data_IF_744323635792
#
_entry.id   IF_744323635792
#
_cell.length_a   1.000
_cell.length_b   1.000
_cell.length_c   1.000
_cell.angle_alpha   90.00
_cell.angle_beta   90.00
_cell.angle_gamma   90.00
#
_symmetry.space_group_name_H-M   'P 1'
#
loop_
_entity.id
_entity.type
_entity.pdbx_description
1 polymer ?
#
# COMPACT_ATOMS: atom_id res chain seq x y z
N UNK A 1 -20.36 13.61 -10.33
CA UNK A 1 -20.52 14.46 -9.15
C UNK A 1 -19.99 15.74 -8.89
N UNK A 2 -20.40 16.86 -9.06
CA UNK A 2 -19.82 18.25 -9.48
C UNK A 2 -19.04 18.68 -7.44
N UNK A 3 -17.70 19.33 -7.18
CA UNK A 3 -17.28 19.56 -6.07
C UNK A 3 -18.21 20.73 -5.26
N UNK A 4 -18.70 21.30 -6.37
CA UNK A 4 -19.62 22.87 -5.53
C UNK A 4 -21.14 21.89 -4.76
N UNK A 5 -21.07 20.75 -5.33
CA UNK A 5 -22.23 20.00 -4.62
C UNK A 5 -22.44 19.85 -3.13
N UNK A 6 -23.04 19.68 -2.36
CA UNK A 6 -22.96 19.09 -1.11
C UNK A 6 -23.16 18.01 -0.38
N UNK A 7 -22.65 16.98 -0.24
CA UNK A 7 -23.16 15.58 0.12
C UNK A 7 -22.75 15.00 1.41
N UNK A 8 -23.53 16.01 2.24
CA UNK A 8 -23.30 15.39 3.99
C UNK A 8 -24.38 14.24 4.12
N UNK A 9 -24.14 12.88 4.12
CA UNK A 9 -24.60 11.95 4.67
C UNK A 9 -25.35 11.19 3.45
N UNK A 10 -24.70 11.37 2.39
CA UNK A 10 -24.84 10.50 0.78
C UNK A 10 -24.54 9.51 1.13
N UNK A 11 -25.10 8.55 2.32
CA UNK A 11 -24.24 7.04 1.64
C UNK A 11 -25.60 6.59 1.69
N UNK A 12 -24.65 5.45 0.47
CA UNK A 12 -25.50 4.56 -0.88
C UNK A 12 -25.23 3.21 -0.53
N UNK A 13 -26.21 2.15 -1.04
CA UNK A 13 -26.43 1.39 -1.17
C UNK A 13 -26.16 1.15 -2.92
N UNK A 14 -25.27 0.79 -3.50
CA UNK A 14 -25.34 0.89 -5.03
C UNK A 14 -24.85 -0.65 -5.33
N UNK A 15 -26.16 -0.91 -5.97
CA UNK A 15 -26.41 -2.14 -6.82
C UNK A 15 -25.71 -2.12 -8.15
N UNK A 16 -26.36 -1.38 -9.10
CA UNK A 16 -25.80 -1.67 -10.50
C UNK A 16 -24.47 -1.69 -10.68
N UNK A 17 -24.06 -2.52 -11.51
CA UNK A 17 -22.98 -2.94 -12.13
C UNK A 17 -22.65 -2.17 -13.29
N UNK A 18 -21.07 -2.21 -13.68
CA UNK A 18 -20.43 -1.40 -13.91
C UNK A 18 -20.73 0.04 -14.39
N UNK A 19 -20.79 0.76 -12.79
CA UNK A 19 -20.77 1.75 -12.93
C UNK A 19 -19.69 2.38 -12.68
N UNK A 20 -20.02 4.14 -13.52
CA UNK A 20 -18.47 4.66 -13.13
C UNK A 20 -19.35 6.09 -12.44
N UNK A 21 -18.34 6.09 -11.37
CA UNK A 21 -19.03 7.42 -10.00
C UNK A 21 -17.41 8.35 -10.25
N UNK A 22 -17.53 9.27 -10.40
CA UNK A 22 -16.75 10.32 -11.06
C UNK A 22 -17.08 11.91 -10.20
N UNK A 23 -15.73 12.53 -10.02
CA UNK A 23 -15.98 13.96 -9.41
C UNK A 23 -15.62 14.76 -10.63
N UNK A 24 -16.03 15.62 -10.83
CA UNK A 24 -15.89 16.33 -11.80
C UNK A 24 -15.58 17.75 -11.01
N UNK A 25 -15.01 18.74 -12.25
CA UNK A 25 -15.19 20.57 -11.58
C UNK A 25 -13.93 20.73 -9.97
N UNK A 26 -13.80 19.45 -9.64
CA UNK A 26 -12.85 19.47 -8.18
C UNK A 26 -13.16 18.11 -7.82
N UNK A 27 -12.78 17.69 -6.98
CA UNK A 27 -13.28 16.58 -5.78
C UNK A 27 -14.05 17.05 -5.04
N UNK A 28 -15.24 16.10 -5.27
CA UNK A 28 -16.57 16.21 -4.06
C UNK A 28 -15.83 15.83 -2.65
N UNK A 29 -16.48 16.52 -2.17
CA UNK A 29 -16.39 15.40 -0.89
C UNK A 29 -17.97 14.92 0.03
N UNK A 30 -17.43 13.79 0.19
CA UNK A 30 -18.91 12.86 0.66
C UNK A 30 -18.75 12.55 1.97
N UNK A 31 -19.16 13.29 3.13
CA UNK A 31 -19.40 12.82 4.64
C UNK A 31 -20.35 12.23 4.87
N UNK A 32 -20.18 10.89 5.61
CA UNK A 32 -20.87 9.87 5.96
C UNK A 32 -21.86 10.43 7.12
N UNK A 33 -21.67 12.25 7.80
CA UNK A 33 -22.51 12.64 8.92
C UNK A 33 -23.11 12.19 9.97
N UNK A 34 -22.69 10.84 10.46
CA UNK A 34 -23.11 9.97 11.29
C UNK A 34 -24.14 9.23 10.75
N UNK A 35 -24.15 9.40 9.25
CA UNK A 35 -25.43 8.22 8.53
C UNK A 35 -24.46 6.92 8.02
N UNK A 36 -25.41 6.07 7.78
CA UNK A 36 -24.37 4.76 6.62
C UNK A 36 -25.49 4.10 6.22
N UNK A 37 -24.49 3.54 5.19
CA UNK A 37 -25.41 2.63 4.16
C UNK A 37 -25.72 1.28 5.08
N UNK A 38 -26.98 0.83 4.91
CA UNK A 38 -27.30 -0.61 5.33
C UNK A 38 -26.21 -1.56 6.52
N UNK A 39 -25.84 -0.73 7.31
CA UNK A 39 -25.17 -1.38 8.69
C UNK A 39 -23.39 -1.48 8.60
N UNK A 40 -23.18 -1.06 7.25
CA UNK A 40 -21.35 -1.29 6.52
C UNK A 40 -20.75 -0.68 6.18
N UNK A 41 -21.36 0.48 5.47
CA UNK A 41 -20.06 1.78 5.40
C UNK A 41 -21.02 2.69 4.73
N UNK A 42 -20.12 4.00 3.99
CA UNK A 42 -20.93 5.11 3.34
C UNK A 42 -21.19 4.98 1.89
N UNK A 43 -20.12 4.27 1.43
CA UNK A 43 -20.57 3.50 0.21
C UNK A 43 -20.74 1.94 0.30
N UNK A 44 -21.58 1.14 -0.22
CA UNK A 44 -21.63 -0.17 0.10
C UNK A 44 -21.98 -0.50 -1.83
N UNK A 45 -21.01 -1.53 -2.10
CA UNK A 45 -21.03 -1.80 -3.67
C UNK A 45 -21.62 -2.98 -3.57
N UNK A 46 -22.84 -3.34 -4.45
CA UNK A 46 -23.14 -4.59 -4.60
C UNK A 46 -22.61 -4.99 -5.82
N UNK A 47 -22.54 -4.13 -7.19
CA UNK A 47 -22.70 -4.40 -8.63
C UNK A 47 -21.31 -5.01 -8.77
N UNK A 48 -21.11 -5.51 -10.29
CA UNK A 48 -19.60 -5.77 -10.53
C UNK A 48 -19.11 -4.76 -11.86
N UNK A 49 -17.65 -4.29 -10.70
CA UNK A 49 -17.29 -3.38 -12.17
C UNK A 49 -17.51 -2.05 -11.60
N UNK A 50 -17.31 -1.94 -10.12
CA UNK A 50 -17.94 0.26 -10.50
C UNK A 50 -16.58 0.28 -10.38
N UNK A 51 -15.94 1.61 -11.33
CA UNK A 51 -15.24 2.57 -10.79
C UNK A 51 -15.68 4.03 -10.06
N UNK A 52 -14.93 4.07 -9.63
CA UNK A 52 -14.81 5.44 -8.50
C UNK A 52 -13.42 6.45 -8.22
N UNK A 53 -13.68 7.51 -9.23
CA UNK A 53 -12.86 8.64 -9.71
C UNK A 53 -12.78 9.54 -9.02
N UNK A 54 -11.93 10.38 -8.34
CA UNK A 54 -11.84 11.88 -7.93
C UNK A 54 -12.44 11.52 -7.23
N UNK A 55 -12.83 11.13 -6.04
CA UNK A 55 -13.77 11.86 -4.61
C UNK A 55 -13.14 11.47 -3.42
N UNK A 56 -13.40 12.49 -2.72
CA UNK A 56 -13.45 12.33 -0.86
C UNK A 56 -14.22 11.76 -0.71
N UNK A 57 -13.93 10.66 0.60
CA UNK A 57 -15.01 9.42 1.51
C UNK A 57 -14.58 9.97 3.01
N UNK A 58 -15.08 10.79 3.58
CA UNK A 58 -14.97 10.81 5.08
C UNK A 58 -15.96 10.49 6.30
N UNK A 59 -15.43 9.84 7.36
CA UNK A 59 -16.19 10.12 8.42
C UNK A 59 -17.15 8.62 8.74
N UNK A 60 -17.09 7.51 7.93
CA UNK A 60 -18.22 6.04 8.28
C UNK A 60 -17.70 5.51 9.00
N UNK A 61 -18.97 5.45 9.95
CA UNK A 61 -18.83 4.66 11.17
C UNK A 61 -20.06 3.84 11.59
N UNK A 62 -20.02 2.58 11.99
CA UNK A 62 -20.84 1.80 11.78
C UNK A 62 -21.59 1.13 13.58
N UNK A 63 -22.01 0.65 14.06
CA UNK A 63 -22.55 0.10 15.12
C UNK A 63 -21.81 -1.37 15.67
N UNK A 64 -21.27 -1.78 14.62
CA UNK A 64 -20.69 -3.22 14.27
C UNK A 64 -18.90 -2.98 14.52
N UNK A 65 -18.68 -1.68 14.73
CA UNK A 65 -17.42 -1.05 14.69
C UNK A 65 -16.30 -1.53 13.45
N UNK A 66 -16.78 -1.80 12.40
CA UNK A 66 -16.43 -2.05 11.51
C UNK A 66 -16.63 -1.43 9.51
N UNK A 67 -17.44 -0.12 10.15
CA UNK A 67 -17.82 0.62 8.99
C UNK A 67 -16.64 0.85 8.13
N UNK A 68 -16.77 1.17 6.78
CA UNK A 68 -15.63 1.24 5.20
C UNK A 68 -16.72 2.66 4.92
N UNK A 69 -15.20 3.10 4.46
CA UNK A 69 -15.84 4.58 3.35
C UNK A 69 -16.25 3.66 1.99
N UNK A 70 -15.96 2.95 1.58
CA UNK A 70 -15.92 1.94 0.25
C UNK A 70 -15.82 0.42 1.43
N UNK A 71 -16.89 -0.21 0.99
CA UNK A 71 -17.88 -1.62 1.19
C UNK A 71 -17.57 -2.21 0.04
N UNK A 72 -17.20 -3.20 -0.48
CA UNK A 72 -17.11 -4.03 -1.56
C UNK A 72 -17.57 -5.44 -1.33
N UNK A 73 -19.41 -5.48 -1.37
CA UNK A 73 -19.68 -6.56 -1.52
C UNK A 73 -20.30 -7.28 -2.22
N UNK A 74 -20.20 -6.68 -3.35
CA UNK A 74 -19.85 -7.26 -5.20
C UNK A 74 -18.55 -7.91 -5.43
N UNK A 75 -18.06 -7.62 -6.57
CA UNK A 75 -16.88 -7.85 -7.36
C UNK A 75 -16.33 -6.80 -8.39
N UNK A 76 -15.21 -6.87 -8.03
CA UNK A 76 -14.31 -5.90 -9.00
C UNK A 76 -14.75 -4.52 -8.74
N UNK A 77 -13.34 -4.02 -8.18
CA UNK A 77 -13.38 -2.54 -7.89
C UNK A 77 -12.01 -1.81 -8.66
N UNK A 78 -12.73 -0.47 -9.58
CA UNK A 78 -11.31 0.39 -9.37
C UNK A 78 -11.47 1.69 -9.24
N UNK A 79 -10.32 2.25 -8.32
CA UNK A 79 -10.52 3.56 -7.52
C UNK A 79 -9.25 4.37 -7.96
N UNK A 80 -9.76 5.37 -8.46
CA UNK A 80 -8.33 6.18 -8.90
C UNK A 80 -8.52 7.74 -8.58
N UNK A 81 -7.58 8.66 -8.00
CA UNK A 81 -7.40 9.81 -7.92
C UNK A 81 -8.34 10.41 -6.39
N UNK A 82 -8.61 9.27 -5.67
CA UNK A 82 -9.54 9.39 -4.25
C UNK A 82 -8.45 9.62 -3.03
N UNK A 83 -9.72 10.38 -2.13
CA UNK A 83 -9.15 10.29 -0.55
C UNK A 83 -10.04 9.95 -0.10
N UNK A 84 -9.46 8.83 1.11
CA UNK A 84 -10.40 8.25 2.01
C UNK A 84 -10.14 8.24 3.40
N UNK A 85 -10.55 8.93 3.88
CA UNK A 85 -10.31 9.37 5.62
C UNK A 85 -10.82 9.66 6.47
N UNK A 86 -10.66 9.20 7.84
CA UNK A 86 -11.56 9.90 9.10
C UNK A 86 -12.40 8.30 9.43
N UNK A 87 -12.35 7.65 8.47
CA UNK A 87 -13.41 6.44 8.23
C UNK A 87 -12.81 5.32 9.43
N UNK A 88 -13.77 4.32 10.34
CA UNK A 88 -13.45 2.90 10.55
C UNK A 88 -12.34 1.89 9.75
N UNK A 89 -12.74 1.71 8.40
CA UNK A 89 -12.08 1.51 7.43
C UNK A 89 -11.92 2.29 6.38
N UNK A 90 -11.05 2.26 5.07
CA UNK A 90 -11.19 2.88 3.86
C UNK A 90 -11.73 2.53 3.24
N UNK A 91 -11.53 0.74 3.10
CA UNK A 91 -11.83 -0.33 1.98
C UNK A 91 -11.83 -1.44 2.79
N UNK A 92 -12.83 -1.71 2.70
CA UNK A 92 -13.24 -3.47 3.46
C UNK A 92 -13.76 -4.12 1.84
N UNK A 93 -13.37 -5.53 1.84
CA UNK A 93 -13.74 -5.99 0.56
C UNK A 93 -13.87 -7.19 1.24
N UNK A 94 -14.96 -8.46 0.60
CA UNK A 94 -15.52 -9.37 0.76
C UNK A 94 -13.84 -10.46 0.22
N UNK A 95 -14.20 -11.35 0.63
CA UNK A 95 -13.22 -12.92 0.22
C UNK A 95 -13.62 -13.68 -1.11
N UNK A 96 -14.10 -13.50 -1.94
CA UNK A 96 -14.65 -14.11 -2.71
C UNK A 96 -13.58 -15.01 -3.85
N UNK A 97 -12.72 -14.93 -4.03
CA UNK A 97 -11.20 -15.33 -4.27
C UNK A 97 -11.33 -15.26 -6.11
N UNK A 98 -11.98 -14.02 -6.70
CA UNK A 98 -12.18 -13.67 -7.87
C UNK A 98 -12.18 -12.59 -8.09
N UNK A 99 -12.40 -11.49 -7.49
CA UNK A 99 -12.41 -10.56 -7.87
C UNK A 99 -11.14 -9.84 -8.20
N UNK A 100 -11.26 -8.82 -9.21
CA UNK A 100 -9.67 -7.81 -9.39
C UNK A 100 -9.88 -6.94 -8.87
N UNK A 101 -8.99 -6.14 -7.90
CA UNK A 101 -9.03 -5.11 -7.31
C UNK A 101 -7.95 -4.01 -8.17
N UNK A 102 -8.10 -2.51 -8.57
CA UNK A 102 -7.10 -1.56 -9.19
C UNK A 102 -7.84 -0.37 -7.87
N UNK A 103 -6.15 0.04 -7.40
CA UNK A 103 -6.07 1.55 -6.64
C UNK A 103 -5.04 1.78 -7.37
N UNK A 104 -5.06 2.94 -7.91
CA UNK A 104 -4.52 3.83 -8.78
C UNK A 104 -4.23 5.87 -8.15
N UNK A 105 -2.94 6.11 -7.83
CA UNK A 105 -2.86 7.59 -7.60
C UNK A 105 -3.63 7.66 -6.54
N UNK A 106 -3.86 7.57 -5.56
CA UNK A 106 -5.25 7.62 -4.09
C UNK A 106 -4.54 7.35 -2.77
N UNK A 107 -5.33 8.10 -2.07
CA UNK A 107 -4.51 8.96 -0.69
C UNK A 107 -5.79 7.98 0.53
N UNK A 108 -5.13 7.43 1.42
CA UNK A 108 -5.89 6.78 2.87
C UNK A 108 -5.12 7.92 3.66
N UNK A 109 -5.76 7.97 4.59
CA UNK A 109 -5.63 8.11 5.76
C UNK A 109 -6.25 8.26 7.22
N UNK A 110 -5.76 8.13 8.37
CA UNK A 110 -6.73 8.60 9.93
C UNK A 110 -7.91 7.39 10.01
N UNK A 111 -7.60 6.56 8.86
CA UNK A 111 -8.69 5.64 8.97
C UNK A 111 -8.60 4.88 10.82
N UNK A 112 -9.14 3.83 10.75
CA UNK A 112 -9.37 3.03 12.03
C UNK A 112 -9.64 3.59 13.50
N UNK A 113 -9.91 2.60 14.50
CA UNK A 113 -10.27 2.67 16.08
C UNK A 113 -9.57 3.02 17.08
N UNK A 114 -8.81 2.47 16.65
CA UNK A 114 -7.12 2.38 17.29
C UNK A 114 -7.56 1.35 18.49
N UNK A 115 -8.38 0.34 17.91
CA UNK A 115 -7.95 -1.28 18.33
C UNK A 115 -7.65 -2.44 17.50
N UNK A 116 -6.94 -2.00 16.49
CA UNK A 116 -6.10 -2.73 15.83
C UNK A 116 -6.99 -3.67 14.25
N UNK A 117 -8.61 -3.74 14.49
CA UNK A 117 -8.89 -4.46 13.82
C UNK A 117 -9.58 -3.80 12.29
N UNK A 118 -9.36 -2.55 12.34
CA UNK A 118 -9.70 -1.73 11.57
C UNK A 118 -8.90 -1.56 10.42
N UNK A 119 -8.72 -0.95 9.37
CA UNK A 119 -7.40 -0.16 8.59
C UNK A 119 -7.44 0.68 7.40
N UNK A 120 -6.64 1.50 6.70
CA UNK A 120 -6.75 1.84 5.61
C UNK A 120 -7.27 1.74 4.50
N UNK A 121 -6.86 -0.11 4.26
CA UNK A 121 -7.15 -0.90 2.86
C UNK A 121 -7.04 -2.42 3.86
N UNK A 122 -8.56 -3.01 3.65
CA UNK A 122 -8.14 -4.09 3.98
C UNK A 122 -9.28 -4.93 2.73
N UNK A 123 -8.13 -5.48 1.91
CA UNK A 123 -8.38 -6.52 0.79
C UNK A 123 -8.47 -7.95 1.52
N UNK A 124 -9.46 -8.87 1.20
CA UNK A 124 -10.15 -9.73 1.05
C UNK A 124 -9.53 -10.74 0.48
N UNK A 125 -9.62 -12.28 0.67
CA UNK A 125 -9.26 -13.21 0.01
C UNK A 125 -9.81 -12.81 -1.78
N UNK A 126 -9.34 -12.53 -2.58
CA UNK A 126 -9.35 -11.64 -3.76
C UNK A 126 -8.75 -12.40 -5.35
N UNK A 127 -8.52 -12.47 -6.38
CA UNK A 127 -7.94 -12.69 -7.12
C UNK A 127 -6.44 -11.82 -7.56
N UNK A 128 -6.67 -10.54 -7.58
CA UNK A 128 -5.76 -9.57 -7.70
C UNK A 128 -6.09 -8.37 -6.94
N UNK A 129 -5.01 -8.35 -6.60
CA UNK A 129 -4.73 -6.12 -5.97
C UNK A 129 -3.72 -5.71 -6.56
N UNK A 130 -4.45 -4.14 -7.84
CA UNK A 130 -3.12 -3.31 -8.30
C UNK A 130 -3.02 -2.41 -6.92
N UNK A 131 -2.08 -1.97 -6.50
CA UNK A 131 -2.02 -0.58 -5.67
C UNK A 131 -0.71 0.25 -6.30
N UNK A 132 -0.75 1.15 -6.90
CA UNK A 132 -0.12 2.15 -7.51
C UNK A 132 -0.01 3.90 -7.74
N UNK A 133 1.13 4.39 -7.51
CA UNK A 133 1.11 5.73 -7.05
C UNK A 133 0.11 6.35 -6.25
N UNK A 134 0.22 5.51 -4.99
CA UNK A 134 -0.67 5.74 -4.09
C UNK A 134 -0.39 5.80 -2.70
N UNK A 135 -0.55 6.52 -1.49
CA UNK A 135 -0.41 6.97 -0.18
C UNK A 135 -1.24 6.81 0.63
N UNK A 136 -0.36 5.55 1.42
CA UNK A 136 -1.14 5.43 2.72
C UNK A 136 -0.46 5.78 3.76
N UNK A 137 -1.03 6.43 4.82
CA UNK A 137 -0.52 6.89 5.62
C UNK A 137 -1.57 6.92 7.44
N UNK A 138 -0.55 6.88 8.77
CA UNK A 138 -1.29 7.55 10.00
C UNK A 138 -3.03 6.62 10.21
N UNK A 139 -2.43 5.63 9.76
CA UNK A 139 -3.69 4.65 10.38
C UNK A 139 -3.50 4.58 11.99
N UNK A 140 -5.27 4.61 12.60
CA UNK A 140 -5.02 4.84 13.68
C UNK A 140 -5.25 3.12 14.80
N UNK A 141 -3.81 2.77 14.86
CA UNK A 141 -3.63 1.50 14.89
C UNK A 141 -4.45 0.50 13.34
N UNK A 142 -3.54 -0.11 13.14
CA UNK A 142 -3.88 -1.12 12.37
C UNK A 142 -3.27 -1.46 11.25
N UNK A 143 -3.15 -1.88 9.71
CA UNK A 143 -2.58 -1.81 8.59
C UNK A 143 -2.53 -0.35 7.63
N UNK A 144 -1.88 -0.02 7.37
CA UNK A 144 -1.62 1.01 6.26
C UNK A 144 -2.13 0.38 4.98
N UNK A 145 -2.05 -1.22 4.47
CA UNK A 145 -2.69 -2.07 3.76
C UNK A 145 -2.62 -3.20 4.16
N UNK A 146 -3.67 -3.95 4.31
CA UNK A 146 -3.91 -5.57 4.64
C UNK A 146 -4.46 -6.02 3.67
N UNK A 147 -3.71 -7.02 2.31
CA UNK A 147 -4.33 -7.85 1.55
C UNK A 147 -3.92 -9.57 1.29
N UNK A 148 -5.04 -9.83 1.26
CA UNK A 148 -5.47 -11.56 1.10
C UNK A 148 -5.16 -11.76 -0.39
N UNK A 149 -5.01 -11.05 -1.16
CA UNK A 149 -5.57 -11.57 -2.60
C UNK A 149 -4.22 -12.59 -3.28
N UNK A 150 -4.55 -13.34 -3.80
CA UNK A 150 -3.43 -14.65 -4.65
C UNK A 150 -2.43 -13.74 -5.68
N UNK A 151 -2.77 -12.74 -6.17
CA UNK A 151 -1.66 -11.84 -6.54
C UNK A 151 -1.66 -10.83 -6.10
N UNK A 152 -0.31 -9.89 -5.44
CA UNK A 152 -0.46 -8.71 -5.35
C UNK A 152 0.43 -7.46 -5.92
N UNK A 153 0.20 -6.72 -6.68
CA UNK A 153 0.77 -5.67 -7.51
C UNK A 153 0.87 -4.28 -6.87
N UNK A 154 2.48 -4.18 -5.36
CA UNK A 154 2.27 -2.88 -4.78
C UNK A 154 3.56 -1.93 -5.38
N UNK A 155 3.18 -1.33 -6.11
CA UNK A 155 4.63 -0.62 -6.79
C UNK A 155 4.26 0.83 -6.57
N UNK A 156 5.66 1.92 -6.71
CA UNK A 156 5.44 3.08 -7.03
C UNK A 156 4.63 3.90 -5.65
N UNK A 157 3.89 3.14 -4.71
CA UNK A 157 3.53 4.20 -3.46
C UNK A 157 4.55 4.77 -2.38
N UNK A 158 3.98 5.35 -1.34
CA UNK A 158 4.34 5.77 0.00
C UNK A 158 3.44 5.02 0.47
N UNK A 159 4.37 4.08 1.91
CA UNK A 159 3.43 4.27 3.08
C UNK A 159 4.31 4.85 4.18
N UNK A 160 3.96 5.68 4.82
CA UNK A 160 4.90 6.50 5.81
C UNK A 160 3.77 7.04 7.19
N UNK A 161 3.79 7.36 8.53
CA UNK A 161 3.15 7.98 9.34
C UNK A 161 3.87 8.76 9.75
N UNK A 162 3.36 9.71 10.76
CA UNK A 162 3.97 11.19 11.06
C UNK A 162 3.03 11.51 12.14
N UNK A 163 1.67 11.24 12.41
CA UNK A 163 1.31 11.72 13.76
C UNK A 163 0.24 10.32 14.28
N UNK A 164 0.55 9.07 13.54
CA UNK A 164 -0.35 7.98 14.44
C UNK A 164 0.33 6.96 14.31
N UNK A 165 0.19 5.32 15.01
CA UNK A 165 0.95 4.48 15.38
C UNK A 165 -0.05 3.09 14.62
N UNK A 166 0.60 3.26 13.53
CA UNK A 166 0.59 1.88 13.04
C UNK A 166 1.12 0.95 13.36
N UNK A 167 0.21 -0.23 12.59
CA UNK A 167 0.63 -1.75 13.20
C UNK A 167 1.73 -2.10 11.72
N UNK A 168 1.34 -2.76 10.71
CA UNK A 168 1.80 -3.34 9.44
C UNK A 168 2.22 -2.34 8.58
N UNK A 169 3.11 -1.78 7.97
CA UNK A 169 2.95 -0.89 6.85
C UNK A 169 2.49 -1.20 5.48
N UNK A 170 2.97 -2.86 5.24
CA UNK A 170 2.18 -3.80 4.25
C UNK A 170 2.04 -5.21 5.24
N UNK A 171 0.96 -5.83 5.03
CA UNK A 171 0.55 -6.83 5.22
C UNK A 171 -0.38 -7.61 4.34
N UNK A 172 0.65 -8.68 4.01
CA UNK A 172 0.12 -9.85 3.06
C UNK A 172 -0.14 -11.23 3.56
N UNK A 173 -0.68 -11.33 4.34
CA UNK A 173 -0.63 -12.66 5.33
C UNK A 173 -1.00 -14.08 5.29
N UNK A 174 -1.98 -13.99 3.61
CA UNK A 174 -1.95 -15.32 3.34
C UNK A 174 -0.90 -15.70 1.89
N UNK A 175 0.06 -15.01 2.17
CA UNK A 175 1.28 -15.17 0.90
C UNK A 175 0.43 -14.66 -0.19
N UNK A 176 1.51 -15.40 -1.82
CA UNK A 176 0.72 -14.79 -2.86
C UNK A 176 1.51 -14.39 -3.27
N UNK A 177 1.31 -14.65 -4.49
CA UNK A 177 2.77 -14.03 -5.81
C UNK A 177 2.73 -12.54 -5.52
N UNK A 178 3.54 -11.94 -5.23
CA UNK A 178 3.59 -10.89 -4.85
C UNK A 178 4.82 -9.73 -5.37
N UNK A 179 4.40 -8.56 -5.67
CA UNK A 179 5.64 -7.74 -6.57
C UNK A 179 5.65 -6.57 -5.55
N UNK A 180 6.57 -6.11 -4.63
CA UNK A 180 6.63 -5.12 -4.19
C UNK A 180 8.03 -4.31 -4.64
N UNK A 181 7.79 -3.18 -5.65
CA UNK A 181 8.51 -2.65 -6.80
C UNK A 181 8.47 -0.96 -6.59
N UNK A 182 9.60 -0.52 -6.06
CA UNK A 182 9.58 1.17 -6.22
C UNK A 182 8.61 1.58 -4.72
N UNK A 183 8.84 0.96 -3.75
CA UNK A 183 7.41 1.44 -2.92
C UNK A 183 9.02 2.57 -1.97
N UNK A 184 8.19 3.68 -1.19
CA UNK A 184 8.79 4.18 -0.09
C UNK A 184 8.18 3.59 0.94
N UNK A 185 8.72 2.74 2.11
CA UNK A 185 8.07 2.56 2.99
C UNK A 185 8.44 2.88 4.70
N UNK A 186 7.82 3.43 5.27
CA UNK A 186 8.59 4.22 6.10
C UNK A 186 7.58 3.32 7.81
N UNK A 187 8.20 2.85 8.66
CA UNK A 187 7.61 3.05 10.24
C UNK A 187 8.33 4.18 10.92
N UNK A 188 7.22 4.22 11.66
CA UNK A 188 7.35 5.72 12.98
C UNK A 188 7.74 4.97 13.76
N UNK A 189 8.70 5.75 14.23
CA UNK A 189 9.29 5.65 16.02
C UNK A 189 8.61 5.03 17.30
N UNK A 190 6.65 5.63 17.02
CA UNK A 190 5.75 4.94 17.24
C UNK A 190 5.03 4.24 16.47
N UNK A 191 5.21 2.70 17.15
CA UNK A 191 5.08 1.70 15.91
C UNK A 191 4.05 1.16 16.94
N UNK A 192 2.50 -0.03 16.67
CA UNK A 192 2.27 -0.99 17.06
C UNK A 192 2.66 -2.56 16.64
N UNK A 193 3.59 -2.52 15.50
CA UNK A 193 4.06 -3.96 15.02
C UNK A 193 5.98 -3.16 14.70
N UNK A 194 6.55 -4.52 15.06
CA UNK A 194 7.93 -3.96 14.95
C UNK A 194 8.28 -4.75 13.13
N UNK A 195 7.53 -5.17 12.22
CA UNK A 195 7.55 -5.56 11.38
C UNK A 195 7.22 -4.69 10.17
N UNK A 196 7.40 -4.12 9.32
CA UNK A 196 7.44 -3.35 8.53
C UNK A 196 6.64 -4.06 6.64
N UNK A 197 7.01 -5.15 6.49
CA UNK A 197 6.25 -5.89 5.05
C UNK A 197 6.39 -6.95 5.69
N UNK A 198 5.07 -7.71 6.34
CA UNK A 198 4.26 -8.67 6.52
C UNK A 198 4.24 -9.49 5.41
N UNK A 199 4.38 -11.16 5.73
CA UNK A 199 4.40 -11.93 4.64
C UNK A 199 4.47 -13.02 4.74
N UNK A 200 2.68 -13.84 4.39
CA UNK A 200 2.59 -15.21 5.49
C UNK A 200 2.26 -15.63 6.40
N UNK A 201 2.33 -14.43 7.45
CA UNK A 201 2.29 -14.97 9.07
C UNK A 201 0.85 -15.19 9.10
N UNK A 202 -0.31 -15.63 8.49
CA UNK A 202 -1.64 -16.07 9.14
C UNK A 202 -0.98 -17.27 8.31
N UNK A 203 -0.59 -17.81 7.62
CA UNK A 203 -0.73 -19.13 6.92
C UNK A 203 0.01 -18.67 5.22
N UNK A 204 0.52 -19.62 4.89
CA UNK A 204 1.02 -19.28 3.18
C UNK A 204 -0.42 -20.27 2.59
N UNK A 205 -1.62 -20.03 2.69
CA UNK A 205 -2.95 -20.33 1.78
C UNK A 205 -3.04 -20.41 0.75
N UNK A 206 -2.62 -19.05 -0.32
CA UNK A 206 -2.42 -18.44 -1.22
C UNK A 206 -1.67 -19.72 -2.26
N UNK A 207 -2.16 -19.81 -3.39
CA UNK A 207 -1.52 -20.61 -4.51
C UNK A 207 0.14 -20.04 -4.92
N UNK A 208 0.06 -18.87 -4.95
CA UNK A 208 1.48 -18.77 -5.21
C UNK A 208 2.34 -18.41 -3.29
N UNK A 209 3.66 -18.19 -4.09
CA UNK A 209 4.55 -17.81 -2.22
C UNK A 209 6.10 -16.99 -2.65
N UNK A 210 5.81 -16.98 -4.39
CA UNK A 210 6.44 -15.45 -4.34
C UNK A 210 6.73 -14.78 -4.35
N UNK A 211 7.65 -13.70 -3.56
CA UNK A 211 7.78 -12.44 -3.15
C UNK A 211 8.78 -11.69 -3.83
N UNK A 212 8.40 -10.39 -4.42
CA UNK A 212 9.89 -9.91 -5.12
C UNK A 212 9.83 -8.50 -4.55
N UNK A 213 11.19 -8.19 -4.07
CA UNK A 213 10.90 -6.98 -3.05
C UNK A 213 12.12 -5.96 -4.09
N UNK A 214 11.67 -5.73 -4.60
CA UNK A 214 12.27 -4.53 -5.78
C UNK A 214 12.50 -3.15 -5.53
N UNK A 215 13.72 -2.50 -5.41
CA UNK A 215 14.12 -1.60 -5.76
C UNK A 215 13.50 -0.73 -4.73
N UNK A 216 13.09 -0.93 -3.31
CA UNK A 216 12.15 0.02 -2.54
C UNK A 216 13.18 0.93 -1.73
N UNK A 217 12.54 1.60 -0.79
CA UNK A 217 13.67 2.23 0.11
C UNK A 217 12.22 2.40 1.50
N UNK A 218 13.42 1.45 2.22
CA UNK A 218 12.57 1.63 3.62
C UNK A 218 12.90 1.97 4.79
N UNK A 219 12.66 3.16 5.55
CA UNK A 219 12.79 3.95 6.81
C UNK A 219 12.29 3.11 7.73
N UNK A 220 13.16 2.52 8.87
CA UNK A 220 12.56 2.19 10.18
C UNK A 220 13.53 3.33 11.33
N UNK A 221 12.26 4.23 11.71
CA UNK A 221 12.64 5.46 12.45
C UNK A 221 12.39 4.55 14.20
N UNK A 222 12.03 3.38 14.29
CA UNK A 222 12.68 2.16 15.78
C UNK A 222 13.85 2.46 16.33
N UNK A 223 14.25 2.99 17.01
CA UNK A 223 15.51 2.93 17.10
C UNK A 223 16.40 1.80 17.69
N UNK A 224 15.40 0.85 18.60
CA UNK A 224 15.33 -0.07 18.93
C UNK A 224 15.19 -1.48 18.27
N UNK A 225 14.35 -1.71 17.52
CA UNK A 225 13.73 -3.01 16.83
C UNK A 225 13.64 -2.88 15.66
N UNK A 226 13.19 -3.81 14.91
CA UNK A 226 12.83 -3.44 13.23
C UNK A 226 13.05 -5.00 13.13
N UNK A 227 12.31 -5.47 11.87
CA UNK A 227 12.06 -6.57 10.90
C UNK A 227 12.17 -5.66 9.16
N UNK A 228 12.92 -5.62 8.26
CA UNK A 228 11.85 -4.60 6.92
C UNK A 228 11.15 -6.06 6.32
N UNK A 229 11.47 -7.06 6.32
CA UNK A 229 10.88 -7.98 5.66
C UNK A 229 10.17 -9.11 6.58
N UNK A 230 9.18 -9.20 7.14
CA UNK A 230 8.95 -10.62 8.13
C UNK A 230 8.33 -11.65 7.47
N UNK A 231 8.76 -12.55 7.50
CA UNK A 231 8.09 -13.65 6.12
C UNK A 231 7.88 -14.75 7.59
N UNK A 232 7.11 -15.52 7.13
CA UNK A 232 6.18 -16.40 8.11
C UNK A 232 6.63 -17.90 7.76
N UNK A 233 6.83 -18.50 8.46
CA UNK A 233 7.39 -19.62 8.60
C UNK A 233 6.87 -20.93 7.69
N UNK A 234 5.96 -20.69 7.12
CA UNK A 234 4.74 -21.27 6.40
C UNK A 234 5.67 -21.35 4.86
N UNK A 235 5.82 -20.55 5.01
CA UNK A 235 6.32 -20.17 3.70
C UNK A 235 8.16 -20.56 2.93
N UNK A 236 8.06 -21.73 2.02
CA UNK A 236 9.36 -22.10 2.26
C UNK A 236 10.26 -21.33 0.40
N UNK A 237 9.38 -21.06 -0.35
CA UNK A 237 10.20 -20.16 -0.76
C UNK A 237 11.24 -19.14 -0.46
N UNK A 238 12.25 -18.84 -1.06
CA UNK A 238 13.30 -17.95 -1.17
C UNK A 238 12.64 -16.66 -1.19
N UNK A 239 12.19 -15.46 -0.58
CA UNK A 239 12.42 -14.25 -0.78
C UNK A 239 13.29 -13.98 -1.96
N UNK A 240 12.99 -12.69 -3.09
CA UNK A 240 13.58 -12.03 -3.51
C UNK A 240 13.98 -10.91 -3.30
N UNK A 241 15.13 -10.22 -2.56
CA UNK A 241 15.33 -8.61 -1.86
C UNK A 241 15.88 -8.51 -3.23
N UNK A 242 16.39 -7.50 -3.53
CA UNK A 242 16.93 -6.77 -5.21
C UNK A 242 16.98 -5.18 -5.10
N UNK A 243 17.95 -4.61 -4.95
CA UNK A 243 18.11 -3.55 -4.61
C UNK A 243 17.61 -2.26 -3.95
N UNK A 244 16.90 -2.86 -2.93
CA UNK A 244 16.44 -1.99 -1.88
C UNK A 244 17.44 -1.53 -1.00
N UNK A 245 17.12 -0.34 -0.28
CA UNK A 245 17.85 0.56 0.49
C UNK A 245 16.57 -0.33 1.94
N UNK A 246 17.86 -0.45 2.81
CA UNK A 246 17.09 -0.70 4.07
C UNK A 246 18.01 0.34 5.41
N UNK A 247 17.28 1.81 5.65
CA UNK A 247 17.69 2.61 6.52
C UNK A 247 17.09 2.49 8.14
N UNK A 248 17.60 2.35 9.01
CA UNK A 248 17.83 2.43 10.16
C UNK A 248 18.06 0.72 11.14
N UNK A 249 17.64 0.94 12.28
CA UNK A 249 17.73 -0.27 13.04
C UNK A 249 16.53 -1.49 12.50
N UNK A 250 17.66 -3.02 12.77
CA UNK A 250 16.69 -3.71 12.39
C UNK A 250 17.32 -5.31 11.63
N UNK A 251 17.22 -6.04 11.47
CA UNK A 251 17.29 -7.17 10.24
C UNK A 251 16.35 -7.21 9.31
N UNK A 252 17.35 -7.26 7.50
CA UNK A 252 16.47 -6.76 6.45
C UNK A 252 15.00 -8.23 6.41
N UNK A 253 15.28 -9.37 7.05
CA UNK A 253 14.58 -10.40 6.90
C UNK A 253 14.46 -11.29 7.99
N UNK A 254 13.54 -12.21 8.75
CA UNK A 254 13.58 -13.00 9.23
C UNK A 254 13.34 -14.18 8.11
N UNK A 255 13.94 -14.55 6.68
CA UNK A 255 13.64 -15.33 6.20
C UNK A 255 15.06 -15.98 5.99
N UNK A 256 16.03 -16.84 6.22
CA UNK A 256 17.23 -17.11 6.39
C UNK A 256 17.98 -17.85 5.00
N UNK A 257 17.00 -18.58 4.00
CA UNK A 257 17.05 -18.40 2.78
C UNK A 257 16.91 -17.60 2.05
N UNK A 258 16.14 -16.33 2.14
CA UNK A 258 16.43 -14.90 1.17
C UNK A 258 17.38 -15.21 0.11
N UNK A 259 17.26 -14.45 -1.00
CA UNK A 259 18.05 -14.21 -1.93
C UNK A 259 17.81 -12.58 -1.54
N UNK A 260 19.68 -11.90 -1.16
CA UNK A 260 20.02 -11.08 -0.64
C UNK A 260 20.51 -10.53 -2.06
N UNK A 261 20.24 -9.79 -3.33
CA UNK A 261 21.07 -9.09 -4.03
C UNK A 261 21.62 -7.75 -4.07
N UNK A 262 22.29 -7.30 -4.02
CA UNK A 262 22.71 -5.43 -4.21
C UNK A 262 21.15 -4.54 -2.99
N UNK A 263 21.63 -5.25 -2.01
CA UNK A 263 20.67 -4.22 -1.36
C UNK A 263 21.67 -3.35 -0.49
N UNK A 264 21.26 -2.15 -0.33
CA UNK A 264 22.27 -1.09 0.98
C UNK A 264 21.61 -0.71 2.11
N UNK A 265 22.72 -1.13 3.31
CA UNK A 265 21.83 -1.17 4.18
C UNK A 265 22.38 -0.20 5.16
N UNK A 266 21.98 0.25 5.86
CA UNK A 266 22.82 2.35 6.82
C UNK A 266 22.00 2.61 7.56
N UNK A 267 22.69 3.04 8.86
CA UNK A 267 21.39 3.89 9.80
C UNK A 267 20.48 5.34 9.26
N UNK A 268 21.73 5.55 8.14
CA UNK A 268 21.46 7.06 7.54
C UNK A 268 22.21 6.79 5.69
N UNK A 269 21.34 6.49 5.23
CA UNK A 269 21.87 6.17 4.16
C UNK A 269 21.69 7.56 3.32
N UNK A 270 22.94 7.90 2.27
CA UNK A 270 22.82 9.27 1.85
C UNK A 270 21.59 9.81 0.43
N UNK A 271 20.84 10.19 1.13
CA UNK A 271 19.67 10.80 0.37
C UNK A 271 19.35 12.41 1.29
N UNK A 272 19.08 13.18 -0.60
CA UNK A 272 18.62 14.36 -0.22
C UNK A 272 18.61 14.95 1.38
N UNK A 273 17.00 14.72 1.15
CA UNK A 273 16.45 15.09 2.81
C UNK A 273 15.45 14.24 3.51
N UNK A 274 15.92 13.55 3.71
CA UNK A 274 15.26 12.19 4.65
C UNK A 274 13.82 12.81 5.32
N UNK A 275 14.47 13.83 5.76
CA UNK A 275 13.15 14.48 7.12
C UNK A 275 11.79 15.47 6.23
N UNK A 276 12.31 15.86 4.66
CA UNK A 276 10.76 16.13 3.75
C UNK A 276 10.70 15.18 3.00
N UNK A 277 11.12 13.66 3.16
CA UNK A 277 11.16 12.73 2.02
C UNK A 277 11.93 13.05 0.25
N UNK A 278 12.35 13.86 0.73
CA UNK A 278 13.11 13.66 -0.41
C UNK A 278 14.29 12.57 -0.27
N UNK A 279 14.00 11.62 -1.08
CA UNK A 279 14.17 10.44 -1.05
C UNK A 279 15.43 9.79 -2.36
N UNK A 280 15.71 10.90 -3.25
CA UNK A 280 16.84 10.80 -3.90
C UNK A 280 18.15 10.63 -3.56
N UNK A 281 18.78 9.60 -4.27
CA UNK A 281 20.45 9.54 -3.44
C UNK A 281 21.22 10.74 -4.30
N UNK A 282 21.71 11.34 -3.08
CA UNK A 282 22.59 12.52 -2.93
C UNK A 282 24.02 12.86 -4.27
N UNK A 283 24.09 13.40 -5.05
CA UNK A 283 25.11 13.18 -6.23
C UNK A 283 26.15 12.65 -5.47
N UNK A 284 27.07 11.51 -6.31
CA UNK A 284 27.62 10.68 -5.94
C UNK A 284 27.74 9.79 -4.88
N UNK A 285 26.41 9.68 -4.35
CA UNK A 285 25.90 8.27 -3.48
C UNK A 285 26.65 7.46 -3.98
N UNK A 286 27.01 6.72 -3.43
CA UNK A 286 27.38 4.79 -3.56
C UNK A 286 25.83 4.03 -4.08
N UNK A 287 24.77 4.71 -3.70
CA UNK A 287 23.80 4.24 -4.40
C UNK A 287 23.54 4.26 -5.74
N UNK A 288 24.06 5.44 -6.03
CA UNK A 288 23.96 5.51 -7.36
C UNK A 288 25.03 4.36 -8.79
N UNK A 289 24.03 4.31 -9.42
CA UNK A 289 24.60 3.06 -10.52
C UNK A 289 25.13 1.76 -9.82
N UNK A 290 24.65 1.54 -8.64
CA UNK A 290 25.13 0.24 -7.97
C UNK A 290 24.11 -0.59 -7.42
N UNK A 291 23.21 -0.58 -8.65
CA UNK A 291 21.85 -1.77 -8.43
C UNK A 291 22.53 -2.83 -9.00
N UNK A 292 22.02 -4.15 -9.05
CA UNK A 292 22.60 -5.42 -10.20
C UNK A 292 20.73 -5.54 -11.37
N UNK A 293 21.46 -5.53 -12.18
CA UNK A 293 20.20 -5.79 -13.51
C UNK A 293 18.99 -6.59 -12.67
N UNK A 294 17.71 -6.36 -12.93
CA UNK A 294 16.68 -6.85 -12.53
C UNK A 294 16.50 -7.61 -13.28
N UNK A 295 15.29 -9.01 -12.67
CA UNK A 295 15.11 -10.00 -14.02
C UNK A 295 13.53 -9.91 -14.32
N UNK A 296 13.36 -10.80 -14.71
CA UNK A 296 11.75 -11.15 -14.95
C UNK A 296 11.56 -12.22 -13.87
N UNK A 297 10.50 -11.95 -13.23
CA UNK A 297 9.49 -12.96 -12.39
C UNK A 297 9.61 -14.86 -12.68
N UNK A 298 9.22 -15.81 -12.24
CA UNK A 298 8.66 -16.92 -12.61
C UNK A 298 7.63 -16.71 -13.73
N UNK A 299 6.60 -15.92 -13.32
CA UNK A 299 5.65 -15.86 -14.49
C UNK A 299 5.50 -14.58 -15.82
N UNK A 300 7.02 -14.21 -15.58
CA UNK A 300 7.12 -13.14 -16.92
C UNK A 300 7.23 -11.99 -16.82
N UNK A 301 6.58 -11.42 -15.38
CA UNK A 301 6.40 -9.85 -14.92
C UNK A 301 8.02 -9.80 -14.88
N UNK A 302 8.19 -8.28 -15.50
CA UNK A 302 9.37 -7.30 -15.73
C UNK A 302 9.50 -7.03 -13.94
N UNK A 303 10.44 -6.91 -13.32
CA UNK A 303 10.72 -7.10 -12.04
C UNK A 303 11.29 -5.24 -12.11
N UNK A 304 12.17 -4.67 -13.38
CA UNK A 304 12.99 -3.69 -13.23
C UNK A 304 11.60 -2.24 -12.92
N UNK A 305 11.98 -1.45 -12.19
CA UNK A 305 11.37 -0.18 -12.00
C UNK A 305 11.23 0.96 -12.98
N UNK A 306 9.96 1.00 -13.62
CA UNK A 306 9.95 2.10 -14.80
C UNK A 306 9.83 3.33 -14.59
N UNK A 307 8.76 3.42 -13.21
CA UNK A 307 8.51 5.06 -12.23
C UNK A 307 8.72 4.88 -11.42
N UNK A 308 9.19 5.95 -10.61
CA UNK A 308 9.22 6.60 -9.08
C UNK A 308 7.61 6.97 -8.90
N UNK A 309 7.65 7.36 -7.21
CA UNK A 309 6.57 7.63 -6.50
C UNK A 309 6.35 9.27 -6.41
N UNK A 310 4.99 10.16 -7.16
CA UNK A 310 5.57 11.11 -6.80
C UNK A 310 4.54 12.21 -5.85
N UNK A 311 4.36 12.62 -4.74
CA UNK A 311 4.20 12.98 -3.75
C UNK A 311 2.41 13.92 -4.33
N UNK A 312 1.91 13.59 -4.41
CA UNK A 312 1.04 13.44 -2.89
C UNK A 312 0.96 12.03 -2.92
N UNK A 313 -0.03 11.91 -4.35
CA UNK A 313 -0.49 10.46 -4.30
C UNK A 313 -0.06 10.42 -5.91
N UNK A 314 0.79 9.68 -6.63
CA UNK A 314 0.68 9.41 -8.29
C UNK A 314 2.24 8.71 -7.96
N UNK A 315 2.55 9.11 -9.89
CA UNK A 315 3.96 8.33 -10.51
C UNK A 315 4.33 9.59 -11.62
N UNK A 316 5.73 9.18 -11.50
CA UNK A 316 6.52 9.93 -12.94
C UNK A 316 7.66 8.94 -13.26
N UNK A 317 8.21 9.28 -13.99
CA UNK A 317 9.23 8.38 -14.64
C UNK A 317 10.26 8.05 -14.13
N UNK A 318 10.70 6.79 -14.06
CA UNK A 318 12.12 6.90 -13.90
C UNK A 318 12.99 6.78 -14.43
N UNK A 319 14.31 8.36 -14.30
CA UNK A 319 15.12 8.17 -15.29
C UNK A 319 15.52 7.14 -15.91
N UNK A 320 16.13 6.87 -17.02
CA UNK A 320 16.90 5.57 -17.31
C UNK A 320 18.41 5.90 -17.07
N UNK A 321 19.05 4.88 -16.83
CA UNK A 321 20.55 5.01 -16.21
C UNK A 321 20.71 3.63 -17.21
N UNK A 322 22.25 3.40 -17.23
CA UNK A 322 23.59 2.75 -17.63
C UNK A 322 23.46 1.26 -16.59
N UNK A 323 23.04 1.66 -15.24
CA UNK A 323 23.24 0.70 -14.22
C UNK A 323 22.37 1.08 -13.37
N UNK A 324 21.12 0.68 -13.19
CA UNK A 324 20.02 0.80 -12.08
C UNK A 324 20.37 1.54 -10.57
N UNK A 325 20.37 2.35 -10.14
CA UNK A 325 20.24 3.05 -8.62
C UNK A 325 19.58 2.05 -7.84
N UNK A 326 19.97 1.82 -6.60
CA UNK A 326 19.45 0.83 -5.73
C UNK A 326 18.30 2.18 -4.54
N UNK A 327 17.38 1.30 -4.31
CA UNK A 327 16.20 1.83 -3.75
C UNK A 327 14.53 2.84 -4.94
N UNK A 328 14.01 3.35 -4.04
CA UNK A 328 12.78 3.56 -4.47
C UNK A 328 13.07 5.12 -6.10
N UNK A 329 13.87 6.00 -5.75
CA UNK A 329 14.28 6.83 -6.47
C UNK A 329 15.78 6.76 -7.30
N UNK A 330 15.37 7.49 -9.05
CA UNK A 330 17.08 7.28 -9.58
C UNK A 330 17.41 8.52 -8.63
N UNK A 331 18.84 8.55 -9.06
CA UNK A 331 19.55 10.26 -8.98
C UNK A 331 18.75 11.02 -9.88
N UNK A 332 18.61 12.52 -8.88
CA UNK A 332 17.75 13.56 -9.23
C UNK A 332 18.78 13.43 -10.59
N UNK A 333 18.56 14.55 -11.77
CA UNK A 333 19.00 14.79 -12.93
C UNK A 333 19.46 16.36 -12.43
#
# INVERSE_FOLDING_TARGET
MDAAGSYNGDVCKINPSNLTIRGVNGRPHIDAAGNNAIGKGLWVLEGVGTTIENVELSGAQVPDQNGAAIRLDGRDLTLRGSYLHDNENGILTNSDGVSDIVIENSEFAYNGRGDGHTHNLYIGNVNSLVFTGSYSHDARIGHLLKSRAKTNTVSYNRFSSSTERPSYEIDLPNAGTSYVIGNVIQQPAANDAATMLAYGEEGATNPGQDLYVVNNTFLNDDSVRGTFIGVGSGVTTPVLMQNNIFAGTGEATSQVNAIDKTNFRSLLPPLVNRLAFDLHPLPGAALINAGSAVGVSAAGVSLAPTKQYKHVAGTEDRPAAAVIAIGAYAAAQ
#
